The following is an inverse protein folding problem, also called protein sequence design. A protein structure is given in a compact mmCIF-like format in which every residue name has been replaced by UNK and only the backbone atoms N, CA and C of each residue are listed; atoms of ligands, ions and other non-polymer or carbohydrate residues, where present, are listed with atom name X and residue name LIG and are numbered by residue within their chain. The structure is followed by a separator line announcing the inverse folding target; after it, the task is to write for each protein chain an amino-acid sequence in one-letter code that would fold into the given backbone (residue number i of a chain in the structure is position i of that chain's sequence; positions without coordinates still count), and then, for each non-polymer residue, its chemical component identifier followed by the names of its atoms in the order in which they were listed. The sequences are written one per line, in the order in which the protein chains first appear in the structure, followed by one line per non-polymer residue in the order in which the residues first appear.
data_IF_624761336302
#
_entry.id   IF_624761336302
#
_cell.length_a   1.000
_cell.length_b   1.000
_cell.length_c   1.000
_cell.angle_alpha   90.00
_cell.angle_beta   90.00
_cell.angle_gamma   90.00
#
_symmetry.space_group_name_H-M   'P 1'
#
loop_
_entity.id
_entity.type
_entity.pdbx_description
1 polymer ?
#
# COMPACT_ATOMS: atom_id res chain seq x y z
N UNK A 1 -13.52 -25.46 -7.17
CA UNK A 1 -14.02 -24.98 -8.36
C UNK A 1 -12.75 -24.86 -8.67
N UNK A 2 -11.70 -25.99 -9.82
CA UNK A 2 -10.34 -25.61 -10.24
C UNK A 2 -10.36 -24.25 -10.97
N UNK A 3 -10.05 -23.36 -11.15
CA UNK A 3 -9.85 -22.49 -12.71
C UNK A 3 -9.01 -22.95 -13.28
N UNK A 4 -8.96 -23.34 -14.52
CA UNK A 4 -8.16 -23.46 -15.99
C UNK A 4 -7.79 -22.52 -15.64
N UNK A 5 -6.39 -22.39 -15.69
CA UNK A 5 -5.50 -21.29 -16.16
C UNK A 5 -5.13 -21.53 -17.83
N UNK A 6 -5.24 -20.36 -18.48
CA UNK A 6 -4.97 -20.58 -19.95
C UNK A 6 -3.76 -20.39 -20.10
N UNK A 7 -3.40 -21.43 -21.67
CA UNK A 7 -2.00 -22.12 -21.68
C UNK A 7 -1.22 -21.15 -22.61
N UNK A 8 0.25 -21.38 -22.09
CA UNK A 8 1.46 -20.41 -22.44
C UNK A 8 1.66 -19.76 -20.98
N UNK A 9 2.86 -19.47 -20.59
CA UNK A 9 3.92 -18.45 -19.49
C UNK A 9 2.61 -17.21 -19.46
N UNK A 10 2.71 -17.08 -18.27
CA UNK A 10 1.60 -15.55 -18.03
C UNK A 10 2.91 -14.54 -18.12
N UNK A 11 2.06 -13.41 -18.66
CA UNK A 11 3.19 -12.12 -18.88
C UNK A 11 3.68 -11.79 -17.73
N UNK A 12 5.10 -11.51 -17.70
CA UNK A 12 5.67 -10.95 -16.69
C UNK A 12 4.90 -10.27 -15.54
N UNK A 13 4.12 -9.34 -15.86
CA UNK A 13 3.34 -8.67 -14.90
C UNK A 13 2.06 -9.47 -14.27
N UNK A 14 2.11 -10.43 -14.75
CA UNK A 14 0.71 -11.20 -14.18
C UNK A 14 1.16 -12.77 -12.74
N UNK A 15 2.78 -12.86 -13.36
CA UNK A 15 3.33 -13.82 -12.54
C UNK A 15 3.57 -12.85 -11.28
N UNK A 16 4.17 -11.32 -11.17
CA UNK A 16 4.50 -10.62 -10.17
C UNK A 16 3.28 -10.59 -9.23
N UNK A 17 2.33 -10.33 -10.37
CA UNK A 17 0.85 -9.87 -9.29
C UNK A 17 0.70 -11.18 -8.35
N UNK A 18 0.73 -12.03 -9.17
CA UNK A 18 0.07 -13.73 -9.00
C UNK A 18 1.27 -14.14 -7.76
N UNK A 19 2.52 -13.76 -7.49
CA UNK A 19 3.22 -13.64 -7.00
C UNK A 19 2.88 -12.95 -5.24
N UNK A 20 2.78 -11.65 -5.71
CA UNK A 20 2.43 -10.94 -4.73
C UNK A 20 1.23 -11.29 -3.80
N UNK A 21 -0.05 -11.84 -4.80
CA UNK A 21 -0.66 -12.52 -4.07
C UNK A 21 -0.92 -13.59 -2.98
N UNK A 22 0.06 -13.94 -3.40
CA UNK A 22 0.77 -15.14 -2.69
C UNK A 22 1.09 -15.10 -1.23
N UNK A 23 2.64 -13.98 -1.64
CA UNK A 23 3.01 -13.48 -0.45
C UNK A 23 2.12 -13.27 0.41
N UNK A 24 1.35 -12.10 -0.03
CA UNK A 24 -0.03 -11.31 1.29
C UNK A 24 -0.49 -12.62 1.74
N UNK A 25 -1.03 -13.62 1.23
CA UNK A 25 -1.48 -14.82 1.62
C UNK A 25 -0.81 -15.18 2.73
N UNK A 26 0.78 -15.76 2.36
CA UNK A 26 1.43 -16.33 3.32
C UNK A 26 1.89 -15.19 4.51
N UNK A 27 1.88 -14.04 4.36
CA UNK A 27 2.01 -13.39 5.24
C UNK A 27 0.83 -13.04 6.11
N UNK A 28 -0.25 -13.17 5.87
CA UNK A 28 -1.39 -13.43 6.84
C UNK A 28 -1.75 -14.39 7.19
N UNK A 29 -1.01 -15.70 6.79
CA UNK A 29 -1.23 -16.84 7.49
C UNK A 29 0.00 -17.00 8.48
N UNK A 30 1.32 -16.08 8.33
CA UNK A 30 2.37 -16.16 9.41
C UNK A 30 1.73 -15.23 10.91
N UNK A 31 0.53 -14.40 10.91
CA UNK A 31 0.13 -13.88 11.87
C UNK A 31 -0.73 -14.65 12.96
N UNK A 32 0.59 -14.69 14.01
CA UNK A 32 0.40 -15.88 15.30
C UNK A 32 -0.17 -15.36 16.63
N UNK A 33 -0.43 -14.35 16.56
CA UNK A 33 -0.92 -13.79 17.75
C UNK A 33 -2.40 -13.69 18.09
N UNK A 34 -2.62 -14.10 19.11
CA UNK A 34 -4.66 -14.14 19.30
C UNK A 34 -5.44 -13.24 19.20
N UNK A 35 -4.57 -12.18 20.15
CA UNK A 35 -5.53 -10.72 20.21
C UNK A 35 -5.82 -10.28 18.42
N UNK A 36 -4.78 -10.86 17.59
CA UNK A 36 -4.92 -10.63 15.76
C UNK A 36 -6.19 -11.52 15.15
N UNK A 37 -6.57 -12.26 15.73
CA UNK A 37 -7.49 -13.24 15.28
C UNK A 37 -8.58 -12.62 14.60
N UNK A 38 -9.13 -12.88 13.37
CA UNK A 38 -10.57 -12.05 12.75
C UNK A 38 -11.71 -12.43 13.41
N UNK A 39 -12.02 -10.82 13.73
CA UNK A 39 -13.13 -10.68 14.52
C UNK A 39 -14.10 -11.16 14.23
N UNK A 40 -14.93 -11.83 14.89
CA UNK A 40 -16.32 -12.30 15.07
C UNK A 40 -17.22 -10.69 14.23
N UNK A 41 -17.91 -10.79 13.17
CA UNK A 41 -17.92 -9.21 12.38
C UNK A 41 -18.54 -8.76 13.16
N UNK A 42 -18.52 -7.17 12.67
CA UNK A 42 -19.07 -6.37 13.38
C UNK A 42 -20.66 -6.03 13.48
N UNK A 43 -21.05 -5.97 14.51
CA UNK A 43 -22.63 -6.04 14.68
C UNK A 43 -23.18 -6.02 13.67
N UNK A 44 -24.02 -6.93 12.46
CA UNK A 44 -24.82 -6.33 11.44
C UNK A 44 -24.19 -5.77 10.15
N UNK A 45 -22.65 -6.44 10.38
CA UNK A 45 -21.87 -5.82 8.88
C UNK A 45 -21.83 -4.44 8.75
N UNK A 46 -21.99 -3.61 9.94
CA UNK A 46 -21.24 -2.13 9.85
C UNK A 46 -19.84 -2.42 9.91
N UNK A 47 -19.40 -1.25 9.66
CA UNK A 47 -17.62 -1.27 10.01
C UNK A 47 -17.51 -0.94 11.30
N UNK A 48 -16.48 -1.21 11.97
CA UNK A 48 -15.79 -0.55 12.66
C UNK A 48 -15.36 0.72 13.35
N UNK A 49 -15.88 1.72 14.36
CA UNK A 49 -15.79 2.59 14.45
C UNK A 49 -13.89 2.85 14.22
N UNK A 50 -13.48 4.17 13.46
CA UNK A 50 -12.44 4.96 13.96
C UNK A 50 -12.23 5.91 14.57
N UNK A 51 -10.92 5.53 15.60
CA UNK A 51 -11.54 6.31 16.90
C UNK A 51 -9.68 6.37 16.87
N UNK A 52 -9.08 7.08 17.74
CA UNK A 52 -7.75 7.27 18.58
C UNK A 52 -7.86 5.76 19.11
N UNK A 53 -6.82 5.47 19.00
CA UNK A 53 -5.90 4.03 19.19
C UNK A 53 -6.27 3.71 20.97
N UNK A 54 -6.43 4.61 21.80
CA UNK A 54 -6.84 3.96 23.06
C UNK A 54 -8.29 3.94 22.62
N UNK A 55 -9.08 4.67 22.24
CA UNK A 55 -10.21 4.87 22.54
C UNK A 55 -11.01 3.85 21.76
N UNK A 56 -10.36 3.46 20.91
CA UNK A 56 -11.34 2.68 19.67
C UNK A 56 -10.60 0.79 21.05
N UNK A 57 -9.80 0.74 21.27
CA UNK A 57 -9.92 -0.31 22.32
C UNK A 57 -10.45 -0.56 23.14
N UNK A 58 -10.38 0.73 23.92
CA UNK A 58 -11.69 1.09 25.26
C UNK A 58 -13.43 0.89 24.70
N UNK A 59 -13.53 0.96 23.11
CA UNK A 59 -14.85 0.81 22.78
C UNK A 59 -15.00 -0.78 22.12
N UNK A 60 -14.10 -1.27 22.47
CA UNK A 60 -13.95 -2.89 22.60
C UNK A 60 -13.68 -2.90 20.83
N UNK A 61 -12.47 -2.25 20.33
CA UNK A 61 -12.25 -2.14 18.60
C UNK A 61 -11.56 -3.40 18.85
N UNK A 62 -11.27 -4.58 18.06
CA UNK A 62 -9.97 -5.25 18.16
C UNK A 62 -8.87 -4.89 17.98
N UNK A 63 -7.81 -5.14 18.68
CA UNK A 63 -6.51 -4.57 18.19
C UNK A 63 -6.07 -4.88 16.57
N UNK A 64 -6.58 -5.98 15.88
CA UNK A 64 -6.67 -6.11 14.90
C UNK A 64 -6.91 -5.14 13.72
N UNK A 65 -8.06 -4.78 13.75
CA UNK A 65 -8.75 -3.54 13.54
C UNK A 65 -7.88 -2.27 13.89
N UNK A 66 -7.42 -2.19 15.27
CA UNK A 66 -6.98 -0.70 15.18
C UNK A 66 -5.29 -0.72 14.69
N UNK A 67 -4.66 -1.88 14.40
CA UNK A 67 -3.34 -1.56 13.55
C UNK A 67 -3.55 -1.46 12.39
N UNK A 68 -4.49 -2.38 12.03
CA UNK A 68 -5.08 -2.21 10.56
C UNK A 68 -5.40 -0.86 10.38
N UNK A 69 -6.22 -0.38 10.87
CA UNK A 69 -6.86 1.35 10.35
C UNK A 69 -5.65 2.47 10.99
N UNK A 70 -5.06 2.20 11.64
CA UNK A 70 -3.76 3.17 12.28
C UNK A 70 -2.70 2.92 11.44
N UNK A 71 -2.56 1.65 10.75
CA UNK A 71 -1.36 1.91 10.13
C UNK A 71 -1.68 1.78 8.37
N UNK A 72 -1.73 0.51 8.14
CA UNK A 72 -2.57 -0.02 6.51
C UNK A 72 -3.30 0.88 5.60
N UNK A 73 -4.78 1.04 6.51
CA UNK A 73 -5.57 1.70 5.84
C UNK A 73 -5.00 3.64 5.99
N UNK A 74 -4.38 4.17 7.02
CA UNK A 74 -4.27 5.28 6.93
C UNK A 74 -2.75 5.72 6.10
N UNK A 75 -2.01 4.56 6.23
CA UNK A 75 -0.81 5.16 4.95
C UNK A 75 -1.36 4.38 3.76
N UNK A 76 -2.30 3.76 3.48
CA UNK A 76 -3.17 3.75 2.28
C UNK A 76 -4.08 4.71 2.11
N UNK A 77 -4.49 5.05 2.74
CA UNK A 77 -5.39 6.86 2.30
C UNK A 77 -4.00 7.85 2.02
N UNK A 78 -3.18 7.47 2.75
CA UNK A 78 -2.33 8.85 2.09
C UNK A 78 -1.34 8.51 0.76
N UNK A 79 -0.67 7.54 1.00
CA UNK A 79 0.32 7.06 -0.31
C UNK A 79 -1.30 7.15 -1.56
N UNK A 80 -2.08 5.94 -1.55
CA UNK A 80 -3.06 5.70 -2.81
C UNK A 80 -3.98 6.81 -3.43
N UNK A 81 -4.72 7.49 -1.63
CA UNK A 81 -5.30 8.65 -2.61
C UNK A 81 -5.00 9.77 -2.71
N UNK A 82 -4.39 9.95 -1.93
CA UNK A 82 -3.47 11.43 -1.56
C UNK A 82 -2.29 11.52 -2.49
N UNK A 83 -1.54 10.96 -3.12
CA UNK A 83 -0.69 10.41 -4.03
C UNK A 83 -0.68 9.82 -5.61
N UNK A 84 -0.76 8.50 -5.54
CA UNK A 84 -0.92 8.00 -6.65
C UNK A 84 -2.07 7.68 -7.16
N UNK A 85 -3.49 7.74 -6.85
CA UNK A 85 -4.47 7.94 -7.40
C UNK A 85 -4.67 9.14 -8.68
N UNK A 86 -4.28 10.28 -7.76
CA UNK A 86 -4.08 11.76 -8.70
C UNK A 86 -3.14 11.45 -9.47
N UNK A 87 -1.72 11.13 -9.37
CA UNK A 87 -0.68 11.48 -10.36
C UNK A 87 -1.54 10.70 -11.68
N UNK A 88 -2.05 8.89 -11.14
CA UNK A 88 -1.90 8.10 -12.27
C UNK A 88 -3.57 8.48 -13.08
N UNK A 89 -4.56 9.05 -11.99
CA UNK A 89 -5.62 10.26 -13.35
C UNK A 89 -5.03 10.93 -14.17
N UNK A 90 -4.17 11.57 -13.36
CA UNK A 90 -3.45 12.81 -14.65
C UNK A 90 -2.83 12.10 -15.76
N UNK A 91 -1.94 10.88 -15.69
CA UNK A 91 -1.04 10.27 -16.90
C UNK A 91 -1.65 9.29 -17.59
N UNK A 92 -3.27 8.84 -16.90
CA UNK A 92 -4.14 8.40 -17.91
C UNK A 92 -4.72 9.35 -18.74
N UNK A 93 -4.67 10.41 -18.64
CA UNK A 93 -4.89 11.73 -20.18
C UNK A 93 -4.20 11.74 -20.97
N UNK A 94 -2.63 11.45 -21.26
CA UNK A 94 -2.13 10.95 -22.31
C UNK A 94 -1.80 9.83 -22.91
N UNK A 95 -2.70 8.78 -22.14
CA UNK A 95 -2.11 7.43 -23.01
C UNK A 95 -2.54 6.61 -22.05
N UNK A 96 -2.65 5.07 -22.39
CA UNK A 96 -2.73 3.67 -22.05
C UNK A 96 -1.91 3.26 -20.68
N UNK A 97 -2.28 3.46 -19.31
CA UNK A 97 -1.93 2.93 -18.42
C UNK A 97 -1.09 1.77 -18.58
N UNK A 98 -0.24 1.05 -17.92
CA UNK A 98 0.39 -0.30 -17.09
C UNK A 98 -0.43 -0.75 -16.26
N UNK A 99 -0.90 -1.93 -16.34
CA UNK A 99 -1.86 -2.44 -15.85
C UNK A 99 -1.40 -2.67 -14.41
N UNK A 100 0.19 -3.59 -14.21
CA UNK A 100 0.90 -3.77 -13.13
C UNK A 100 1.78 -2.47 -13.01
N UNK A 101 1.49 -1.66 -11.96
CA UNK A 101 2.20 -0.33 -11.59
C UNK A 101 2.38 -0.31 -10.00
N UNK A 102 3.59 -0.37 -9.65
CA UNK A 102 4.06 -0.55 -8.73
C UNK A 102 4.46 0.33 -8.03
N UNK A 103 5.48 0.33 -6.77
CA UNK A 103 6.50 1.25 -6.78
C UNK A 103 6.35 1.54 -4.59
N UNK A 104 6.42 3.07 -4.39
CA UNK A 104 6.37 3.67 -3.03
C UNK A 104 5.10 3.83 -2.70
N UNK A 105 4.49 3.83 -3.15
CA UNK A 105 2.50 3.18 -2.71
C UNK A 105 2.38 2.15 -2.54
N UNK A 106 2.96 1.63 -2.90
CA UNK A 106 3.13 -0.11 -1.92
C UNK A 106 3.62 -0.20 -0.69
N UNK A 107 4.02 0.88 0.05
CA UNK A 107 4.78 0.73 1.03
C UNK A 107 3.26 0.68 2.79
N UNK A 108 1.92 0.88 2.16
CA UNK A 108 0.79 0.78 3.34
C UNK A 108 0.61 -0.72 3.41
N UNK A 109 1.25 -1.90 2.92
CA UNK A 109 1.02 -3.31 3.41
C UNK A 109 1.92 -3.37 3.64
N UNK A 110 3.29 -3.14 3.50
CA UNK A 110 4.80 -3.76 3.30
C UNK A 110 5.19 -3.11 4.96
N UNK A 111 4.75 -1.98 5.44
CA UNK A 111 4.70 -1.53 6.95
C UNK A 111 4.02 -2.54 7.34
N UNK A 112 2.59 -2.46 7.09
CA UNK A 112 2.04 -3.11 8.06
C UNK A 112 2.40 -4.67 8.09
N UNK A 113 2.95 -5.48 7.91
CA UNK A 113 3.69 -6.90 7.50
C UNK A 113 4.59 -6.32 9.10
N UNK A 114 5.37 -5.40 7.95
CA UNK A 114 7.27 -5.24 8.74
C UNK A 114 6.94 -4.37 10.03
N UNK A 115 6.06 -4.12 10.57
CA UNK A 115 4.97 -3.58 12.19
C UNK A 115 4.70 -5.15 12.71
N UNK A 116 3.88 -5.76 11.86
CA UNK A 116 3.17 -7.15 12.83
C UNK A 116 4.56 -7.86 13.14
N UNK A 117 5.70 -8.45 12.07
CA UNK A 117 6.67 -8.86 12.36
C UNK A 117 7.73 -8.00 13.51
N UNK A 118 7.91 -6.65 13.68
CA UNK A 118 8.72 -6.18 14.47
C UNK A 118 8.31 -6.68 16.01
N UNK A 119 6.85 -5.97 16.13
CA UNK A 119 6.36 -6.50 17.39
C UNK A 119 5.92 -7.58 18.21
N UNK A 120 6.71 -8.91 17.56
CA UNK A 120 6.35 -10.43 17.47
C UNK A 120 4.71 -11.36 17.34
N UNK A 121 3.98 -10.07 16.53
CA UNK A 121 2.57 -11.03 15.94
C UNK A 121 2.75 -11.79 15.11
N UNK A 122 3.99 -11.58 14.24
CA UNK A 122 3.40 -12.53 13.13
C UNK A 122 4.97 -13.03 12.97
N UNK A 123 4.76 -14.26 12.75
CA UNK A 123 6.56 -14.96 11.98
C UNK A 123 6.78 -15.88 10.43
N UNK A 124 7.26 -14.93 9.66
CA UNK A 124 6.88 -15.28 8.33
C UNK A 124 8.10 -16.57 8.15
N UNK A 125 7.86 -17.38 7.55
CA UNK A 125 9.15 -18.39 6.82
C UNK A 125 10.05 -17.41 5.97
N UNK A 126 11.18 -17.59 6.17
CA UNK A 126 12.14 -17.14 5.89
C UNK A 126 12.41 -16.08 4.07
N UNK A 127 11.83 -17.47 3.31
CA UNK A 127 11.12 -16.80 2.12
C UNK A 127 10.56 -15.98 1.80
N UNK A 128 9.77 -15.79 2.45
CA UNK A 128 8.48 -14.86 2.64
C UNK A 128 9.26 -13.08 2.97
N UNK A 129 9.78 -13.67 4.44
CA UNK A 129 10.48 -12.51 5.22
C UNK A 129 11.71 -11.81 3.87
N UNK A 130 12.27 -12.69 3.27
CA UNK A 130 13.06 -11.71 2.13
C UNK A 130 12.69 -11.49 0.96
N UNK A 131 11.37 -12.19 0.79
CA UNK A 131 10.39 -11.30 -0.49
C UNK A 131 9.80 -10.21 0.31
N UNK A 132 9.32 -9.60 1.10
CA UNK A 132 8.69 -8.65 2.10
C UNK A 132 9.65 -7.35 2.07
N UNK A 133 11.06 -8.33 2.23
CA UNK A 133 12.34 -6.77 2.34
C UNK A 133 12.76 -6.36 0.45
N UNK A 134 12.62 -7.51 -0.15
CA UNK A 134 12.79 -7.24 -1.39
C UNK A 134 11.47 -6.39 -1.95
N UNK A 135 10.58 -6.37 -1.34
CA UNK A 135 9.16 -5.65 -1.47
C UNK A 135 9.50 -3.91 -0.73
N UNK A 136 10.27 -4.32 0.43
CA UNK A 136 10.45 -2.80 1.08
C UNK A 136 11.33 -1.81 0.70
N UNK A 137 12.70 -3.15 -0.24
CA UNK A 137 13.97 -2.17 -0.83
C UNK A 137 13.03 -1.42 -1.92
N UNK A 138 12.37 -2.19 -2.59
CA UNK A 138 11.96 -1.65 -4.35
C UNK A 138 10.83 -0.07 -3.62
N UNK A 139 10.00 -0.21 -3.06
CA UNK A 139 9.40 0.70 -1.93
C UNK A 139 10.46 2.04 -1.76
N UNK A 140 11.55 1.45 -1.39
CA UNK A 140 12.37 2.93 -1.01
C UNK A 140 13.57 3.22 -1.53
N UNK A 141 13.69 2.61 -2.73
CA UNK A 141 14.74 2.69 -4.22
C UNK A 141 14.19 3.79 -5.14
N UNK A 142 13.07 3.46 -5.60
CA UNK A 142 12.02 4.12 -6.40
C UNK A 142 10.70 4.37 -6.54
N UNK A 143 10.47 5.26 -7.05
CA UNK A 143 9.30 6.28 -6.79
C UNK A 143 8.01 5.10 -7.81
N UNK A 144 7.86 4.90 -9.06
CA UNK A 144 7.05 3.93 -9.67
C UNK A 144 7.77 2.56 -10.68
N UNK A 145 7.27 1.39 -10.94
CA UNK A 145 8.05 0.52 -11.77
C UNK A 145 7.08 -0.30 -12.32
N UNK A 146 7.09 -0.32 -13.40
CA UNK A 146 6.53 -1.27 -14.00
C UNK A 146 6.96 -2.48 -15.06
N UNK A 147 6.79 -3.87 -15.00
CA UNK A 147 7.50 -4.54 -15.82
C UNK A 147 7.15 -5.00 -17.16
N UNK A 148 7.41 -4.64 -18.24
CA UNK A 148 7.25 -5.33 -19.34
C UNK A 148 8.31 -6.07 -19.44
N UNK A 149 7.74 -7.19 -20.87
CA UNK A 149 8.08 -8.73 -20.96
C UNK A 149 10.28 -8.40 -21.23
N UNK A 150 10.79 -7.59 -21.75
CA UNK A 150 11.60 -7.20 -22.35
C UNK A 150 12.45 -5.90 -21.78
N UNK A 151 11.93 -5.28 -21.04
CA UNK A 151 12.07 -3.58 -20.61
C UNK A 151 11.44 -3.58 -19.08
N UNK A 152 11.84 -3.51 -18.51
CA UNK A 152 11.64 -2.83 -16.75
C UNK A 152 11.36 -1.25 -16.58
N UNK A 153 10.35 -0.66 -16.64
CA UNK A 153 10.69 0.82 -16.41
C UNK A 153 10.41 1.48 -14.64
N UNK A 154 11.48 1.93 -14.74
CA UNK A 154 11.89 2.70 -13.40
C UNK A 154 12.11 4.05 -13.43
N UNK A 155 10.99 4.16 -12.66
CA UNK A 155 10.79 6.15 -12.37
C UNK A 155 12.15 6.27 -10.70
N UNK A 156 12.67 7.56 -11.05
CA UNK A 156 13.30 7.68 -9.59
C UNK A 156 12.02 8.67 -8.78
N UNK A 157 12.54 8.33 -7.41
CA UNK A 157 12.03 9.25 -6.69
C UNK A 157 11.12 10.55 -6.71
N UNK A 158 10.23 11.03 -6.47
CA UNK A 158 10.09 12.81 -6.52
C UNK A 158 11.07 13.57 -5.14
N UNK A 159 12.00 14.53 -5.73
CA UNK A 159 12.45 15.07 -5.01
C UNK A 159 11.53 16.20 -3.91
N UNK A 160 10.72 16.14 -4.54
CA UNK A 160 9.76 17.26 -3.24
C UNK A 160 8.21 16.77 -3.30
N UNK A 161 7.54 16.19 -2.40
CA UNK A 161 6.08 15.93 -2.11
C UNK A 161 5.93 16.48 -1.03
N UNK A 162 5.00 17.32 -0.98
CA UNK A 162 4.69 18.65 -0.17
C UNK A 162 3.12 18.28 0.25
N UNK A 163 2.76 17.65 1.66
CA UNK A 163 1.82 17.40 1.93
C UNK A 163 1.41 18.32 3.37
N UNK A 164 -0.55 18.19 3.37
CA UNK A 164 -0.69 18.78 4.08
C UNK A 164 -1.57 17.72 5.12
N UNK A 165 -2.20 17.42 6.49
CA UNK A 165 -3.07 16.93 7.24
C UNK A 165 -4.22 16.42 6.52
N UNK A 166 -4.89 15.88 6.46
CA UNK A 166 -6.69 15.40 6.32
C UNK A 166 -7.66 15.92 7.59
N UNK A 167 -7.61 16.52 7.66
CA UNK A 167 -8.35 17.25 8.30
C UNK A 167 -9.99 15.92 9.03
N UNK A 168 -10.00 16.19 9.75
CA UNK A 168 -10.72 15.54 10.75
C UNK A 168 -10.03 13.62 11.19
N UNK A 169 -9.05 13.33 10.32
CA UNK A 169 -7.91 12.12 10.69
C UNK A 169 -7.66 12.21 12.13
N UNK A 170 -7.84 10.75 12.08
CA UNK A 170 -7.01 10.10 13.35
C UNK A 170 -5.78 9.29 13.63
N UNK A 171 -4.93 9.22 12.44
CA UNK A 171 -3.66 8.11 12.47
C UNK A 171 -3.05 8.99 10.98
N UNK A 172 -2.82 10.19 11.08
CA UNK A 172 -2.02 11.35 10.75
C UNK A 172 -1.68 10.88 9.22
N UNK A 173 -2.83 10.89 8.89
CA UNK A 173 -3.18 10.58 7.01
C UNK A 173 -2.82 12.08 6.95
N UNK A 174 -2.18 11.80 5.49
CA UNK A 174 -2.02 13.43 5.18
C UNK A 174 -2.46 13.24 3.62
N UNK A 175 -2.25 14.48 2.67
CA UNK A 175 -2.50 14.60 1.42
C UNK A 175 -2.10 15.65 0.77
N UNK A 176 -1.53 15.16 -0.99
CA UNK A 176 -0.90 16.42 -1.34
C UNK A 176 -1.29 17.53 -0.90
N UNK A 177 -0.90 18.85 -0.59
CA UNK A 177 -0.97 20.01 -0.35
C UNK A 177 -1.51 20.97 -1.54
N UNK A 178 -3.17 21.43 -0.94
CA UNK A 178 -3.68 22.20 -1.96
C UNK A 178 -3.05 23.38 -2.28
N UNK A 179 -3.25 24.05 -3.49
CA UNK A 179 -2.47 25.33 -3.68
C UNK A 179 -1.23 25.75 -3.50
N UNK A 180 -0.28 27.05 -4.36
CA UNK A 180 0.77 26.77 -4.50
C UNK A 180 1.22 26.61 -6.09
N UNK A 181 2.69 26.32 -5.46
CA UNK A 181 3.83 25.42 -6.33
C UNK A 181 3.21 24.12 -6.27
N UNK A 182 3.11 23.28 -7.59
CA UNK A 182 3.13 21.70 -7.79
C UNK A 182 3.39 20.83 -6.72
N UNK A 183 1.90 20.27 -6.40
CA UNK A 183 2.61 19.51 -4.63
C UNK A 183 3.96 18.24 -4.98
N UNK A 184 4.50 17.85 -5.93
CA UNK A 184 5.27 16.79 -6.97
C UNK A 184 6.22 17.46 -7.59
N UNK A 185 7.26 17.05 -7.39
CA UNK A 185 8.44 17.56 -7.93
C UNK A 185 9.31 16.76 -8.20
N UNK A 186 10.15 16.26 -9.46
CA UNK A 186 10.93 15.37 -9.41
C UNK A 186 12.58 15.83 -9.79
N UNK A 187 13.52 15.13 -9.52
CA UNK A 187 15.40 15.72 -9.33
C UNK A 187 15.26 16.57 -10.82
N UNK A 188 14.97 15.95 -11.79
CA UNK A 188 14.82 16.83 -13.23
C UNK A 188 14.11 17.79 -13.73
N UNK A 189 13.19 18.36 -12.32
CA UNK A 189 12.59 19.21 -12.81
C UNK A 189 10.89 19.31 -13.26
N UNK A 190 10.66 17.75 -13.61
CA UNK A 190 9.31 17.21 -14.18
C UNK A 190 8.07 17.36 -12.48
N UNK A 191 7.14 18.34 -13.07
CA UNK A 191 5.86 17.68 -12.15
C UNK A 191 4.86 17.31 -13.15
N UNK A 192 4.29 16.45 -12.19
CA UNK A 192 2.77 15.50 -12.29
C UNK A 192 2.02 16.92 -12.78
N UNK A 193 0.82 16.68 -13.75
CA UNK A 193 -0.10 17.66 -14.37
C UNK A 193 -1.15 17.88 -13.66
N UNK A 194 -1.16 17.51 -12.14
CA UNK A 194 -2.00 17.68 -11.35
C UNK A 194 -2.87 18.99 -11.09
N UNK A 195 -4.12 18.30 -11.60
CA UNK A 195 -5.39 19.71 -11.43
C UNK A 195 -5.36 20.28 -10.32
N UNK A 196 -5.15 21.39 -10.18
CA UNK A 196 -5.44 22.87 -9.06
C UNK A 196 -6.75 22.74 -8.35
#
# INVERSE_FOLDING_TARGET
MMSRRPPGTPPLASDIAAGLSRLRGALDDGVSHPDLDPPRSARKGKPWPVLPPVEALDAGVPLREVLRQGVRDALRTSLANGFYLPVRGALATYGRLPVAWYGQQEAHWIGYYDMLHRLGFARYGSADADHLDDWAVLARSCGWWWPGEDVCVVVERPAVIATEPVPGSWHGQVRLRQGGAGPVEYRDGWRPPLNR
#
